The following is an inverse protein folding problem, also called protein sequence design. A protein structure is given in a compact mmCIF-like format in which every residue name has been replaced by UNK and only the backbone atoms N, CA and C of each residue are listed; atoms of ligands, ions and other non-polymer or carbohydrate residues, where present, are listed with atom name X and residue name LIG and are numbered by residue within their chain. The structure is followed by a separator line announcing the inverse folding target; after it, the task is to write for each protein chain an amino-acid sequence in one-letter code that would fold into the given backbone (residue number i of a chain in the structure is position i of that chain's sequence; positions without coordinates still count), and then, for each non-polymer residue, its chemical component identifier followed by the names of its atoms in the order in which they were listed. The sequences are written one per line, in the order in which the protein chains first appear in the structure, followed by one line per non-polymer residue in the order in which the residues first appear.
data_IF_797712570251
#
_entry.id   IF_797712570251
#
_cell.length_a   1.000
_cell.length_b   1.000
_cell.length_c   1.000
_cell.angle_alpha   90.00
_cell.angle_beta   90.00
_cell.angle_gamma   90.00
#
_symmetry.space_group_name_H-M   'P 1'
#
loop_
_entity.id
_entity.type
_entity.pdbx_description
1 polymer ?
#
# COMPACT_ATOMS: atom_id res chain seq x y z
N UNK A 1 54.05 24.20 -3.25
CA UNK A 1 53.60 24.11 -2.29
C UNK A 1 52.10 23.45 -2.44
N UNK A 2 51.76 22.64 -3.17
CA UNK A 2 50.20 22.10 -2.81
C UNK A 2 48.75 22.31 -3.89
N UNK A 3 48.86 21.71 -4.97
CA UNK A 3 47.52 21.24 -5.56
C UNK A 3 46.13 21.98 -4.89
N UNK A 4 45.55 22.13 -5.72
CA UNK A 4 43.65 21.41 -5.58
C UNK A 4 42.93 22.05 -6.96
N UNK A 5 43.03 21.50 -7.83
CA UNK A 5 41.68 21.23 -9.20
C UNK A 5 40.74 21.04 -8.45
N UNK A 6 39.80 22.01 -8.32
CA UNK A 6 37.89 21.69 -8.24
C UNK A 6 37.69 21.85 -9.89
N UNK A 7 36.87 20.53 -10.09
CA UNK A 7 36.34 20.12 -11.49
C UNK A 7 35.19 20.37 -11.05
N UNK A 8 34.59 21.56 -11.80
CA UNK A 8 32.83 21.79 -11.78
C UNK A 8 32.39 21.03 -13.12
N UNK A 9 31.43 19.85 -12.41
CA UNK A 9 30.70 19.23 -13.35
C UNK A 9 29.45 20.40 -13.73
N UNK A 10 29.24 20.74 -15.08
CA UNK A 10 28.54 21.29 -15.80
C UNK A 10 26.67 20.24 -15.76
N UNK A 11 25.48 20.25 -14.93
CA UNK A 11 24.54 19.79 -15.27
C UNK A 11 23.74 20.11 -16.46
N UNK A 12 23.38 19.55 -16.82
CA UNK A 12 22.45 19.31 -18.47
C UNK A 12 21.25 19.12 -17.81
N UNK A 13 20.19 20.57 -17.51
CA UNK A 13 18.88 20.11 -17.49
C UNK A 13 18.51 18.35 -18.26
N UNK A 14 18.25 17.89 -17.51
CA UNK A 14 16.57 16.58 -17.86
C UNK A 14 15.51 17.35 -18.21
N UNK A 15 14.92 17.17 -19.36
CA UNK A 15 13.31 17.67 -19.78
C UNK A 15 12.84 16.54 -19.45
N UNK A 16 11.77 16.46 -18.39
CA UNK A 16 10.92 15.39 -18.30
C UNK A 16 9.66 15.94 -19.73
N UNK A 17 9.53 14.98 -20.05
CA UNK A 17 8.46 14.73 -21.03
C UNK A 17 7.15 14.88 -20.31
N UNK A 18 6.06 15.02 -21.35
CA UNK A 18 4.71 15.43 -20.29
C UNK A 18 3.68 14.23 -20.76
N UNK A 19 3.22 13.06 -19.97
CA UNK A 19 2.27 12.37 -20.25
C UNK A 19 1.39 11.75 -19.29
N UNK A 20 2.28 11.29 -18.16
CA UNK A 20 1.50 10.76 -17.22
C UNK A 20 0.56 11.60 -15.51
N UNK A 21 1.28 12.86 -15.89
CA UNK A 21 0.09 13.53 -14.90
C UNK A 21 -1.03 13.85 -14.69
N UNK A 22 -1.74 13.99 -15.93
CA UNK A 22 -2.99 14.58 -16.37
C UNK A 22 -3.89 13.53 -15.83
N UNK A 23 -3.74 12.17 -15.99
CA UNK A 23 -4.58 11.42 -15.02
C UNK A 23 -5.11 11.49 -14.10
N UNK A 24 -3.30 11.19 -13.14
CA UNK A 24 -3.56 11.43 -11.99
C UNK A 24 -3.86 12.83 -10.92
N UNK A 25 -3.61 13.72 -11.80
CA UNK A 25 -4.10 14.90 -11.38
C UNK A 25 -5.66 15.21 -11.38
N UNK A 26 -6.34 14.48 -12.40
CA UNK A 26 -8.08 14.50 -12.95
C UNK A 26 -8.11 13.15 -11.79
N UNK A 27 -7.50 12.52 -11.36
CA UNK A 27 -8.01 11.81 -10.47
C UNK A 27 -7.98 12.40 -8.70
N UNK A 28 -7.35 12.95 -8.84
CA UNK A 28 -6.71 13.88 -7.31
C UNK A 28 -7.82 15.30 -7.05
N UNK A 29 -8.00 15.80 -8.54
CA UNK A 29 -9.00 16.51 -8.79
C UNK A 29 -10.40 16.20 -8.71
N UNK A 30 -10.64 15.15 -9.14
CA UNK A 30 -11.92 14.00 -9.05
C UNK A 30 -11.98 13.58 -7.48
N UNK A 31 -11.41 13.34 -6.46
CA UNK A 31 -11.47 12.94 -5.32
C UNK A 31 -11.98 14.50 -4.66
N UNK A 32 -10.99 15.32 -4.85
CA UNK A 32 -11.41 16.51 -4.30
C UNK A 32 -12.44 17.76 -4.61
N UNK A 33 -12.91 16.67 -5.58
CA UNK A 33 -14.08 17.81 -5.77
C UNK A 33 -15.14 17.31 -5.42
N UNK A 34 -15.25 15.58 -5.20
CA UNK A 34 -16.39 14.95 -4.10
C UNK A 34 -15.86 15.47 -2.81
N UNK A 35 -15.52 16.38 -2.34
CA UNK A 35 -15.45 16.73 -0.81
C UNK A 35 -15.98 17.94 -0.84
N UNK A 36 -16.46 18.60 -2.06
CA UNK A 36 -17.06 20.14 -1.85
C UNK A 36 -18.33 19.91 -2.11
N UNK A 37 -19.03 19.40 -3.16
CA UNK A 37 -20.91 19.08 -3.22
C UNK A 37 -21.62 18.03 -2.24
N UNK A 38 -22.30 18.33 -1.34
CA UNK A 38 -23.15 17.10 -1.00
C UNK A 38 -23.56 17.95 0.88
N UNK A 39 -24.31 18.36 1.31
CA UNK A 39 -25.11 18.88 2.15
C UNK A 39 -26.29 18.51 1.74
N UNK A 40 -26.61 17.05 2.01
CA UNK A 40 -27.48 16.08 1.92
C UNK A 40 -28.16 15.61 2.98
N UNK A 41 -28.82 15.47 3.92
CA UNK A 41 -29.44 14.80 4.60
C UNK A 41 -29.96 13.34 4.71
N UNK A 42 -29.12 12.77 3.74
CA UNK A 42 -29.05 11.24 3.84
C UNK A 42 -28.15 10.72 3.56
N UNK A 43 -27.31 9.71 4.25
CA UNK A 43 -26.61 8.41 4.38
C UNK A 43 -24.86 9.01 3.60
N UNK A 44 -24.32 9.82 4.06
CA UNK A 44 -23.18 10.13 3.78
C UNK A 44 -22.18 9.63 4.36
N UNK A 45 -21.83 8.28 3.66
CA UNK A 45 -20.25 7.63 3.88
C UNK A 45 -19.41 8.59 4.19
N UNK A 46 -19.14 8.64 5.59
CA UNK A 46 -17.93 9.75 6.17
C UNK A 46 -16.94 9.44 5.67
N UNK A 47 -16.26 10.01 4.80
CA UNK A 47 -15.17 9.94 4.58
C UNK A 47 -14.17 10.91 5.14
N UNK A 48 -13.64 10.03 6.72
CA UNK A 48 -13.56 11.12 8.00
C UNK A 48 -11.21 11.32 7.23
N UNK A 49 -10.99 11.75 8.13
CA UNK A 49 -9.94 12.37 7.58
C UNK A 49 -8.48 11.40 8.27
N UNK A 50 -8.88 10.17 8.97
CA UNK A 50 -8.51 9.06 9.66
C UNK A 50 -8.39 7.84 9.67
N UNK A 51 -8.03 7.81 8.24
CA UNK A 51 -7.91 6.21 7.59
C UNK A 51 -6.62 6.03 8.00
N UNK A 52 -6.18 4.92 8.94
CA UNK A 52 -4.99 4.65 9.38
C UNK A 52 -3.93 4.07 7.97
N UNK A 53 -2.68 3.82 7.76
CA UNK A 53 -1.93 3.53 6.83
C UNK A 53 -1.25 2.20 7.78
N UNK A 54 -1.99 0.99 6.79
CA UNK A 54 -1.32 0.03 7.22
C UNK A 54 -0.42 -0.84 5.96
N UNK A 55 1.07 -0.78 7.35
CA UNK A 55 1.97 -1.20 7.11
C UNK A 55 1.95 -2.93 6.26
N UNK A 56 2.62 -3.08 5.30
CA UNK A 56 2.68 -4.40 4.52
C UNK A 56 3.89 -4.74 4.07
N UNK A 57 4.77 -5.68 4.29
CA UNK A 57 5.82 -6.19 3.49
C UNK A 57 5.01 -7.32 2.47
N UNK A 58 5.61 -7.22 1.21
CA UNK A 58 5.83 -7.76 -0.05
C UNK A 58 6.71 -8.74 -0.41
N UNK A 59 6.69 -9.98 -0.46
CA UNK A 59 7.50 -10.76 -0.50
C UNK A 59 7.39 -12.10 -1.33
N UNK A 60 8.23 -13.07 -2.14
CA UNK A 60 7.79 -14.08 -3.16
C UNK A 60 8.74 -14.95 -2.70
N UNK A 61 8.36 -16.05 -3.56
CA UNK A 61 8.92 -17.43 -3.53
C UNK A 61 8.91 -17.77 -4.57
N UNK A 62 9.42 -18.91 -5.35
CA UNK A 62 9.51 -19.52 -6.55
C UNK A 62 8.09 -19.78 -6.94
N UNK A 63 7.02 -20.11 -6.49
CA UNK A 63 5.53 -20.34 -6.59
C UNK A 63 4.72 -19.15 -6.44
N UNK A 64 4.63 -18.56 -5.06
CA UNK A 64 4.29 -17.57 -4.86
C UNK A 64 4.26 -15.93 -4.13
N UNK A 65 3.63 -15.70 -4.60
CA UNK A 65 3.62 -13.91 -3.82
C UNK A 65 3.31 -13.95 -2.32
N UNK A 66 3.71 -13.27 -1.54
CA UNK A 66 3.12 -13.32 0.00
C UNK A 66 3.59 -11.99 0.67
N UNK A 67 2.04 -11.35 0.70
CA UNK A 67 2.06 -10.47 1.34
C UNK A 67 1.62 -10.44 2.93
N UNK A 68 2.25 -9.88 4.03
CA UNK A 68 2.03 -9.54 5.49
C UNK A 68 1.84 -8.28 6.33
N UNK A 69 1.15 -8.68 7.03
CA UNK A 69 0.32 -7.32 7.72
C UNK A 69 0.48 -7.43 9.52
N UNK A 70 1.31 -6.41 9.91
CA UNK A 70 0.56 -6.26 11.52
C UNK A 70 -0.53 -5.79 11.50
N UNK A 71 -2.13 -6.59 12.30
CA UNK A 71 -3.15 -6.12 12.75
C UNK A 71 -3.38 -6.65 14.01
N UNK A 72 -2.91 -6.85 14.84
CA UNK A 72 -3.28 -6.35 16.28
C UNK A 72 -4.78 -6.09 16.37
N UNK A 73 -5.54 -6.00 17.27
CA UNK A 73 -7.01 -5.97 17.67
C UNK A 73 -7.96 -5.66 16.49
N UNK A 74 -7.74 -5.98 15.36
CA UNK A 74 -8.74 -6.66 14.18
C UNK A 74 -8.86 -8.04 14.28
N UNK A 75 -10.96 -8.20 14.22
CA UNK A 75 -11.13 -9.62 14.33
C UNK A 75 -10.95 -9.96 12.88
N UNK A 76 -11.28 -10.94 12.05
CA UNK A 76 -11.50 -11.76 10.63
C UNK A 76 -12.34 -11.16 10.01
N UNK A 77 -13.23 -10.84 10.72
CA UNK A 77 -15.02 -10.45 10.31
C UNK A 77 -14.47 -8.73 9.61
N UNK A 78 -13.50 -7.90 10.61
CA UNK A 78 -13.73 -6.94 10.17
C UNK A 78 -12.66 -6.38 8.83
N UNK A 79 -12.10 -7.26 8.64
CA UNK A 79 -11.23 -7.27 7.46
C UNK A 79 -11.53 -7.94 6.45
N UNK A 80 -11.34 -6.69 4.94
CA UNK A 80 -11.38 -7.15 3.56
C UNK A 80 -10.55 -7.12 2.89
N UNK A 81 -10.34 -7.62 1.90
CA UNK A 81 -8.97 -8.03 1.04
C UNK A 81 -9.92 -8.26 -0.48
N UNK A 82 -9.77 -7.37 -0.99
CA UNK A 82 -10.00 -7.20 -2.43
C UNK A 82 -8.37 -7.35 -3.57
N UNK A 83 -9.17 -8.16 -4.80
CA UNK A 83 -8.10 -8.26 -5.81
C UNK A 83 -8.77 -7.81 -6.94
N UNK A 84 -8.65 -6.69 -7.69
CA UNK A 84 -9.02 -5.47 -8.78
C UNK A 84 -7.98 -5.44 -9.71
N UNK A 85 -7.97 -6.73 -10.77
CA UNK A 85 -6.34 -6.57 -11.89
C UNK A 85 -5.39 -6.84 -11.12
N UNK A 86 -4.19 -5.74 -11.25
CA UNK A 86 -3.12 -6.06 -10.15
C UNK A 86 -2.96 -5.36 -8.92
N UNK A 87 -4.03 -4.60 -8.49
CA UNK A 87 -4.44 -4.16 -7.06
C UNK A 87 -4.80 -4.82 -5.63
N UNK A 88 -3.64 -5.26 -5.07
CA UNK A 88 -4.60 -6.02 -3.86
C UNK A 88 -4.74 -4.73 -2.89
N UNK A 89 -5.70 -4.83 -2.16
CA UNK A 89 -6.43 -3.90 -1.40
C UNK A 89 -7.00 -4.54 -0.13
N UNK A 90 -5.78 -4.09 1.08
CA UNK A 90 -6.85 -4.49 2.30
C UNK A 90 -7.41 -3.55 2.89
N UNK A 91 -8.44 -3.46 3.59
CA UNK A 91 -9.15 -2.44 4.80
C UNK A 91 -9.63 -3.79 5.54
N UNK A 92 -9.71 -2.79 6.93
CA UNK A 92 -10.51 -3.18 8.35
C UNK A 92 -10.24 -2.30 9.39
N UNK A 93 -10.86 -2.45 10.70
CA UNK A 93 -10.53 -1.62 11.84
C UNK A 93 -10.11 -2.56 12.99
N UNK A 94 -8.96 -1.80 13.50
CA UNK A 94 -8.83 -1.83 14.87
C UNK A 94 -9.84 -1.54 16.28
N UNK A 95 -9.75 -2.51 16.99
CA UNK A 95 -10.93 -2.24 18.05
C UNK A 95 -9.49 -1.98 19.50
N UNK A 96 -10.42 -0.90 20.43
CA UNK A 96 -9.34 -0.70 21.79
C UNK A 96 -10.79 -1.48 22.64
N UNK A 97 -9.82 -2.51 23.21
CA UNK A 97 -11.03 -3.35 24.27
C UNK A 97 -11.34 -2.16 26.03
N UNK A 98 -10.09 -1.29 25.91
CA UNK A 98 -10.18 -0.14 26.60
C UNK A 98 -11.19 0.84 26.46
N UNK A 99 -11.93 1.72 27.68
CA UNK A 99 -12.71 2.66 27.53
C UNK A 99 -11.89 3.84 28.62
N UNK A 100 -10.45 4.51 28.17
CA UNK A 100 -9.67 5.42 28.56
C UNK A 100 -10.15 6.78 28.24
N UNK A 101 -10.28 7.84 29.02
CA UNK A 101 -10.35 9.08 28.38
C UNK A 101 -9.11 9.58 27.93
N UNK A 102 -9.34 10.17 27.08
CA UNK A 102 -8.50 11.22 26.32
C UNK A 102 -7.18 11.96 27.34
N UNK A 103 -8.07 12.21 29.06
CA UNK A 103 -6.72 12.97 29.91
C UNK A 103 -6.23 12.05 30.84
N UNK A 104 -6.63 10.28 30.19
CA UNK A 104 -5.91 9.60 31.23
C UNK A 104 -4.63 8.87 30.35
N UNK A 105 -4.56 9.53 29.19
CA UNK A 105 -2.85 8.58 28.81
C UNK A 105 -1.72 9.58 28.80
N UNK A 106 -0.31 9.12 29.37
CA UNK A 106 0.36 9.91 29.31
C UNK A 106 1.12 10.23 27.88
N UNK A 107 0.44 9.02 27.19
CA UNK A 107 1.26 8.61 25.38
C UNK A 107 0.85 7.86 25.02
N UNK A 108 0.46 7.80 23.67
CA UNK A 108 -0.78 6.99 22.79
C UNK A 108 0.09 7.17 21.47
N UNK A 109 0.35 6.03 21.43
CA UNK A 109 1.15 5.53 19.81
C UNK A 109 0.65 4.67 19.01
N UNK A 110 -0.20 3.81 19.59
CA UNK A 110 -0.72 2.48 18.77
C UNK A 110 -2.50 3.21 17.85
N UNK A 111 -2.31 3.02 17.39
CA UNK A 111 -3.63 3.57 16.07
C UNK A 111 -4.41 2.71 16.38
N UNK A 112 -5.95 2.91 16.93
CA UNK A 112 -7.11 2.11 16.93
C UNK A 112 -8.18 3.33 16.07
N UNK A 113 -9.13 2.61 15.26
CA UNK A 113 -9.90 2.84 14.04
C UNK A 113 -9.54 2.09 12.72
N UNK A 114 -10.23 2.13 11.66
CA UNK A 114 -10.34 2.15 10.45
C UNK A 114 -8.89 1.99 9.67
N UNK A 115 -8.50 0.99 9.26
CA UNK A 115 -7.36 1.05 8.39
C UNK A 115 -7.01 0.97 7.00
N UNK A 116 -6.20 1.06 5.76
CA UNK A 116 -5.92 0.86 4.89
C UNK A 116 -4.70 0.82 4.24
N UNK A 117 -4.62 -0.11 3.17
CA UNK A 117 -3.66 -0.79 2.45
C UNK A 117 -3.77 -0.60 0.94
N UNK A 118 -3.27 -0.33 0.05
CA UNK A 118 -3.81 -0.51 -1.45
C UNK A 118 -2.00 -0.98 -2.33
N UNK A 119 -1.88 -1.85 -2.87
CA UNK A 119 -0.62 -2.27 -3.55
C UNK A 119 -0.55 -3.00 -4.84
N UNK A 120 -0.12 -2.29 -5.81
CA UNK A 120 0.30 -2.85 -7.27
C UNK A 120 1.17 -4.36 -7.18
N UNK A 121 0.38 -5.15 -7.47
CA UNK A 121 0.93 -6.58 -7.30
C UNK A 121 1.85 -6.85 -8.33
N UNK A 122 3.45 -7.20 -8.27
CA UNK A 122 4.86 -7.13 -8.54
C UNK A 122 4.77 -8.19 -9.78
N UNK A 123 3.92 -9.38 -9.47
CA UNK A 123 4.18 -9.93 -10.72
C UNK A 123 2.56 -10.79 -10.99
N UNK A 124 2.43 -11.71 -12.42
CA UNK A 124 1.14 -12.12 -12.58
C UNK A 124 0.52 -13.41 -11.46
N UNK A 125 -0.04 -13.17 -11.08
CA UNK A 125 -0.57 -13.88 -9.83
C UNK A 125 -2.45 -14.89 -10.30
N UNK A 126 -2.59 -16.35 -9.56
CA UNK A 126 -3.67 -16.93 -9.79
C UNK A 126 -4.81 -16.85 -8.87
N UNK A 127 -5.44 -15.27 -8.71
CA UNK A 127 -6.37 -14.63 -7.53
C UNK A 127 -7.00 -15.58 -6.99
N UNK A 128 -7.91 -16.84 -7.83
CA UNK A 128 -9.00 -17.77 -7.55
C UNK A 128 -8.66 -18.54 -6.29
N UNK A 129 -6.80 -18.55 -6.50
CA UNK A 129 -6.04 -19.56 -5.56
C UNK A 129 -5.53 -19.02 -4.68
N UNK A 130 -5.99 -17.65 -3.98
CA UNK A 130 -5.49 -16.77 -3.30
C UNK A 130 -6.14 -17.47 -1.79
N UNK A 131 -5.19 -17.39 -0.58
CA UNK A 131 -5.55 -17.54 0.59
C UNK A 131 -4.72 -16.74 1.54
N UNK A 132 -6.42 -16.37 2.73
CA UNK A 132 -5.89 -15.35 3.38
C UNK A 132 -5.76 -16.01 5.38
N UNK A 133 -4.57 -15.30 5.69
CA UNK A 133 -4.54 -16.34 6.67
C UNK A 133 -4.34 -15.44 8.15
N UNK A 134 -4.78 -15.26 9.14
CA UNK A 134 -5.04 -13.88 10.96
C UNK A 134 -4.96 -15.04 11.63
N UNK A 135 -3.25 -15.20 11.82
CA UNK A 135 -2.79 -15.75 13.20
C UNK A 135 -1.99 -14.79 13.96
N UNK A 136 -2.06 -14.89 14.93
CA UNK A 136 -1.68 -14.19 16.53
C UNK A 136 -1.40 -12.59 16.13
N UNK A 137 -2.33 -12.13 15.65
CA UNK A 137 -2.20 -10.16 15.22
C UNK A 137 -1.75 -9.80 13.74
N UNK A 138 -1.00 -11.27 12.78
CA UNK A 138 -0.56 -10.98 11.56
C UNK A 138 -0.98 -11.41 10.35
N UNK A 139 -1.83 -11.12 9.24
CA UNK A 139 -2.28 -11.64 7.93
C UNK A 139 -1.57 -11.79 7.29
N UNK A 140 -1.50 -12.88 6.82
CA UNK A 140 -0.87 -13.67 5.49
C UNK A 140 -1.12 -13.72 4.32
N UNK A 141 -1.63 -12.71 3.46
CA UNK A 141 -2.15 -13.54 2.22
C UNK A 141 -1.18 -13.81 1.18
N UNK A 142 -1.26 -15.29 0.76
CA UNK A 142 -0.53 -16.05 -0.19
C UNK A 142 -1.34 -16.44 -1.21
N UNK A 143 -0.85 -15.93 -2.35
CA UNK A 143 -1.25 -15.96 -4.02
C UNK A 143 -0.39 -16.79 -4.48
N UNK A 144 -0.62 -17.49 -5.67
CA UNK A 144 0.36 -18.41 -6.63
C UNK A 144 0.59 -17.62 -7.41
N UNK A 145 1.79 -17.41 -8.03
CA UNK A 145 1.74 -17.01 -9.45
C UNK A 145 1.57 -17.69 -10.59
N UNK A 146 0.89 -17.01 -11.66
CA UNK A 146 0.26 -17.58 -13.42
C UNK A 146 1.58 -18.39 -13.43
N UNK A 147 2.83 -18.06 -13.52
CA UNK A 147 4.21 -18.73 -14.20
C UNK A 147 5.23 -19.14 -13.02
N UNK A 148 5.62 -19.97 -12.67
CA UNK A 148 7.21 -20.00 -11.43
C UNK A 148 8.39 -19.40 -12.29
N UNK A 149 8.48 -18.62 -11.41
CA UNK A 149 10.15 -17.58 -11.85
C UNK A 149 10.98 -18.89 -11.98
N UNK A 150 12.08 -18.52 -13.51
CA UNK A 150 12.61 -19.20 -13.95
C UNK A 150 13.69 -18.12 -14.20
N UNK A 151 14.95 -18.36 -13.08
CA UNK A 151 15.84 -17.26 -13.49
C UNK A 151 16.90 -18.20 -14.84
N UNK A 152 16.67 -17.37 -15.78
CA UNK A 152 17.66 -17.58 -17.00
C UNK A 152 18.84 -16.34 -16.53
N UNK A 153 20.17 -17.41 -17.19
CA UNK A 153 21.32 -16.52 -16.30
C UNK A 153 21.73 -16.03 -18.11
N UNK A 154 21.33 -14.71 -18.66
CA UNK A 154 22.26 -13.96 -19.39
C UNK A 154 23.20 -13.82 -19.55
N UNK A 155 24.33 -14.53 -20.94
CA UNK A 155 25.87 -14.33 -21.42
C UNK A 155 25.62 -12.83 -22.17
N UNK A 156 26.67 -12.07 -21.23
CA UNK A 156 26.81 -10.73 -22.41
C UNK A 156 27.76 -11.17 -23.41
N UNK A 157 28.08 -10.72 -24.76
CA UNK A 157 28.72 -11.23 -25.41
C UNK A 157 29.08 -10.01 -26.03
N UNK A 158 30.65 -10.19 -26.65
CA UNK A 158 30.88 -8.72 -27.63
C UNK A 158 30.52 -8.59 -28.66
N UNK A 159 29.94 -7.80 -29.50
CA UNK A 159 29.99 -7.61 -30.82
C UNK A 159 30.68 -7.61 -31.90
#
# INVERSE_FOLDING_TARGET
MAISKKRSTIGLPVKSSPSSDKFFTSLLDRVKQIKKTGTDEHGAWQLGADEGQLAVDVAQNNKELVVMATIAGARPEDISINIFNDLLTIRGKRNSEQELKDDDYFYRECFWGSFSRTIVLPVDVLTDSARATLKNGVLTIRIPKESPQIKVPLKVIED
#
